data_IF_292583825115
#
_entry.id   IF_292583825115
#
_cell.length_a   1.000
_cell.length_b   1.000
_cell.length_c   1.000
_cell.angle_alpha   90.00
_cell.angle_beta   90.00
_cell.angle_gamma   90.00
#
_symmetry.space_group_name_H-M   'P 1'
#
loop_
_entity.id
_entity.type
_entity.pdbx_description
1 polymer ?
#
# COMPACT_ATOMS: atom_id res chain seq x y z
N UNK A 1 -3.52 24.48 -29.85
CA UNK A 1 -4.54 23.41 -29.79
C UNK A 1 -5.58 22.90 -28.77
N UNK A 2 -6.86 23.85 -29.21
CA UNK A 2 -8.27 23.86 -28.21
C UNK A 2 -8.37 21.97 -27.70
N UNK A 3 -7.90 21.44 -27.07
CA UNK A 3 -8.89 20.64 -26.19
C UNK A 3 -9.95 20.61 -25.92
N UNK A 4 -11.46 20.85 -26.63
CA UNK A 4 -12.80 20.79 -26.18
C UNK A 4 -13.08 19.60 -26.16
N UNK A 5 -12.74 19.08 -24.56
CA UNK A 5 -13.86 18.14 -24.18
C UNK A 5 -14.32 18.54 -22.17
N UNK A 6 -15.30 19.17 -22.49
CA UNK A 6 -16.21 19.61 -21.60
C UNK A 6 -16.88 18.19 -20.67
N UNK A 7 -15.34 17.16 -20.44
CA UNK A 7 -15.76 16.25 -19.33
C UNK A 7 -15.85 16.94 -18.07
N UNK A 8 -16.82 17.57 -17.86
CA UNK A 8 -16.99 18.34 -16.41
C UNK A 8 -17.54 17.02 -15.43
N UNK A 9 -16.54 16.23 -15.07
CA UNK A 9 -16.81 15.68 -13.85
C UNK A 9 -17.47 16.06 -12.30
N UNK A 10 -18.49 15.84 -12.41
CA UNK A 10 -18.86 16.55 -10.66
C UNK A 10 -18.43 17.10 -10.06
N UNK A 11 -17.34 16.95 -9.70
CA UNK A 11 -16.13 17.31 -8.89
C UNK A 11 -15.49 18.05 -9.22
N UNK A 12 -15.21 18.67 -10.37
CA UNK A 12 -14.51 19.89 -10.95
C UNK A 12 -14.19 20.85 -9.89
N UNK A 13 -13.04 21.28 -9.18
CA UNK A 13 -12.92 21.90 -8.53
C UNK A 13 -12.60 21.86 -7.08
N UNK A 14 -12.79 20.59 -6.95
CA UNK A 14 -12.60 19.96 -5.23
C UNK A 14 -11.28 19.68 -5.72
N UNK A 15 -9.79 20.51 -4.92
CA UNK A 15 -9.17 20.19 -4.70
C UNK A 15 -8.47 19.40 -3.48
N UNK A 16 -7.67 18.43 -4.31
CA UNK A 16 -7.42 16.72 -3.51
C UNK A 16 -8.00 15.95 -4.16
N UNK A 17 -9.38 16.41 -5.01
CA UNK A 17 -10.06 14.90 -5.77
C UNK A 17 -9.48 14.21 -6.57
N UNK A 18 -8.70 14.41 -7.34
CA UNK A 18 -7.61 14.22 -8.57
C UNK A 18 -6.52 13.19 -7.93
N UNK A 19 -6.36 13.74 -6.51
CA UNK A 19 -4.89 13.26 -5.79
C UNK A 19 -5.70 11.73 -5.02
N UNK A 20 -6.67 12.02 -4.40
CA UNK A 20 -7.33 10.63 -4.12
C UNK A 20 -7.83 9.75 -4.94
N UNK A 21 -8.27 10.22 -5.89
CA UNK A 21 -8.61 9.68 -7.16
C UNK A 21 -7.39 8.79 -8.05
N UNK A 22 -6.15 9.07 -8.23
CA UNK A 22 -5.21 8.49 -8.20
C UNK A 22 -4.88 7.50 -8.00
N UNK A 23 -4.47 8.01 -6.31
CA UNK A 23 -3.94 6.96 -5.19
C UNK A 23 -4.98 5.84 -5.12
N UNK A 24 -6.13 6.36 -5.56
CA UNK A 24 -7.16 5.17 -5.31
C UNK A 24 -6.94 4.00 -6.60
N UNK A 25 -7.04 4.39 -7.67
CA UNK A 25 -6.32 3.90 -8.76
C UNK A 25 -5.02 2.80 -8.20
N UNK A 26 -4.46 3.53 -7.91
CA UNK A 26 -2.41 3.05 -7.69
C UNK A 26 -2.59 2.29 -6.66
N UNK A 27 -3.37 2.22 -5.41
CA UNK A 27 -3.86 0.73 -4.60
C UNK A 27 -4.70 -0.22 -5.06
N UNK A 28 -5.15 0.13 -6.13
CA UNK A 28 -6.63 -0.90 -7.07
C UNK A 28 -5.23 -1.95 -7.77
N UNK A 29 -4.24 -1.25 -8.03
CA UNK A 29 -3.51 -2.05 -9.72
C UNK A 29 -2.12 -2.39 -8.82
N UNK A 30 -1.53 -1.97 -7.98
CA UNK A 30 -0.38 -2.13 -7.09
C UNK A 30 -0.17 -2.71 -6.16
N UNK A 31 -1.69 -3.35 -5.70
CA UNK A 31 -1.34 -4.42 -4.48
C UNK A 31 -1.46 -5.48 -5.32
N UNK A 32 -0.92 -5.65 -5.66
CA UNK A 32 0.03 -7.52 -5.33
C UNK A 32 -0.46 -8.38 -4.81
N UNK A 33 -1.20 -9.64 -4.60
CA UNK A 33 -0.99 -10.55 -3.55
C UNK A 33 0.20 -10.86 -2.66
N UNK A 34 1.07 -10.68 -3.21
CA UNK A 34 2.36 -10.66 -2.44
C UNK A 34 2.78 -9.58 -1.62
N UNK A 35 2.04 -8.46 -2.14
CA UNK A 35 2.08 -7.14 -0.67
C UNK A 35 0.94 -7.40 0.12
N UNK A 36 -0.54 -8.33 -0.13
CA UNK A 36 -1.02 -7.94 0.79
C UNK A 36 -0.21 -9.24 1.91
N UNK A 37 0.20 -10.37 1.18
CA UNK A 37 0.65 -11.36 2.36
C UNK A 37 1.95 -10.92 3.34
N UNK A 38 2.64 -10.02 2.81
CA UNK A 38 3.67 -9.49 3.39
C UNK A 38 2.89 -8.35 4.71
N UNK A 39 2.27 -7.29 3.91
CA UNK A 39 1.42 -6.57 5.57
C UNK A 39 0.80 -7.69 6.23
N UNK A 40 0.16 -8.65 5.86
CA UNK A 40 -0.22 -9.22 7.04
C UNK A 40 0.47 -10.05 8.15
N UNK A 41 1.86 -10.23 7.25
CA UNK A 41 3.12 -10.66 7.92
C UNK A 41 3.85 -9.26 8.99
N UNK A 42 3.57 -8.65 8.47
CA UNK A 42 3.72 -6.92 9.22
C UNK A 42 3.03 -6.89 9.90
N UNK A 43 1.55 -6.84 10.14
CA UNK A 43 0.30 -6.86 11.24
C UNK A 43 0.82 -7.73 12.30
N UNK A 44 0.60 -9.52 12.15
CA UNK A 44 0.93 -10.01 12.96
C UNK A 44 2.07 -10.16 13.67
N UNK A 45 3.20 -9.60 13.50
CA UNK A 45 4.43 -9.46 13.96
C UNK A 45 4.17 -8.26 14.85
N UNK A 46 3.21 -7.06 14.60
CA UNK A 46 3.41 -5.97 15.42
C UNK A 46 2.01 -6.64 16.70
N UNK A 47 1.34 -7.29 16.38
CA UNK A 47 0.43 -8.10 17.69
C UNK A 47 1.05 -9.19 18.48
N UNK A 48 2.12 -9.80 17.92
CA UNK A 48 2.31 -11.60 18.45
C UNK A 48 3.95 -11.35 18.78
N UNK A 49 5.10 -10.71 17.97
CA UNK A 49 6.21 -10.33 18.57
C UNK A 49 6.92 -11.29 17.47
N UNK A 50 8.39 -10.94 17.42
CA UNK A 50 9.10 -11.89 16.52
C UNK A 50 9.16 -13.33 16.14
N UNK A 51 8.85 -13.69 17.42
CA UNK A 51 9.26 -15.10 17.39
C UNK A 51 8.01 -16.16 17.06
N UNK A 52 6.79 -15.41 17.44
CA UNK A 52 5.74 -16.04 17.12
C UNK A 52 5.59 -16.03 15.46
N UNK A 53 5.68 -15.03 14.51
CA UNK A 53 5.81 -14.70 13.33
C UNK A 53 6.95 -15.46 12.81
N UNK A 54 7.80 -15.73 13.05
CA UNK A 54 8.64 -16.72 12.53
C UNK A 54 8.09 -18.25 11.92
N UNK A 55 7.46 -18.93 13.82
CA UNK A 55 6.80 -19.82 13.49
C UNK A 55 5.77 -19.92 12.89
N UNK A 56 5.09 -19.09 12.65
CA UNK A 56 3.59 -19.36 12.08
C UNK A 56 3.97 -19.01 10.62
N UNK A 57 4.86 -18.39 9.99
CA UNK A 57 5.09 -17.75 8.28
C UNK A 57 6.55 -18.66 7.92
N UNK A 58 6.79 -19.23 9.04
CA UNK A 58 8.08 -19.87 8.49
C UNK A 58 9.56 -18.93 7.51
N UNK A 59 9.45 -17.72 7.64
CA UNK A 59 10.09 -16.46 7.36
C UNK A 59 11.19 -16.24 8.01
N UNK A 60 12.15 -15.58 7.43
CA UNK A 60 13.44 -15.31 8.21
C UNK A 60 13.37 -14.30 8.54
N UNK A 61 13.87 -13.53 9.33
CA UNK A 61 14.11 -12.62 10.28
C UNK A 61 14.57 -11.75 9.60
N UNK A 62 15.98 -11.71 8.79
CA UNK A 62 16.49 -10.49 7.89
C UNK A 62 15.41 -10.29 6.75
N UNK A 63 14.27 -11.06 6.52
CA UNK A 63 13.38 -10.90 5.61
C UNK A 63 12.19 -10.28 6.12
N UNK A 64 11.78 -10.46 7.13
CA UNK A 64 10.79 -9.39 7.82
C UNK A 64 11.14 -8.07 8.13
N UNK A 65 12.50 -8.12 8.70
CA UNK A 65 13.08 -6.62 9.01
C UNK A 65 13.18 -5.86 7.72
N UNK A 66 13.52 -6.26 6.56
CA UNK A 66 13.90 -5.65 5.26
C UNK A 66 12.07 -4.89 4.77
N UNK A 67 11.24 -5.90 4.84
CA UNK A 67 9.72 -5.34 4.55
C UNK A 67 9.41 -4.29 5.71
N UNK A 68 9.82 -4.41 6.56
CA UNK A 68 9.36 -3.03 7.85
C UNK A 68 10.32 -1.93 7.41
N UNK A 69 11.58 -2.29 7.16
CA UNK A 69 11.82 -1.12 6.21
C UNK A 69 11.02 -0.27 5.24
N UNK A 70 11.10 -1.29 4.11
CA UNK A 70 10.49 -0.54 3.05
C UNK A 70 9.36 -0.28 3.04
N UNK A 71 8.86 -0.91 3.64
CA UNK A 71 7.04 -0.34 4.13
C UNK A 71 7.73 1.24 5.13
N UNK A 72 8.25 1.52 5.76
CA UNK A 72 8.71 2.66 6.55
C UNK A 72 9.29 3.85 5.55
N UNK A 73 9.60 3.36 4.34
CA UNK A 73 10.87 3.98 3.53
C UNK A 73 9.26 4.45 2.49
N UNK A 74 8.31 3.79 2.51
CA UNK A 74 7.27 3.81 1.38
C UNK A 74 5.85 4.48 1.95
N UNK A 75 6.31 5.44 3.23
CA UNK A 75 5.53 5.97 4.00
C UNK A 75 4.15 5.83 5.02
N UNK A 76 4.93 4.35 5.13
CA UNK A 76 3.72 3.73 6.20
C UNK A 76 2.32 3.41 5.37
#
# INVERSE_FOLDING_TARGET
MAFHNHWHCKYTGIKGFLTVYEDGLRYLYIITAKAKDRAKVLVFWEKHGLEATIDAFSAKRSTIFEWKKKFKEGGG
#
